data_IF_625098895716
#
_entry.id   IF_625098895716
#
_cell.length_a   1.000
_cell.length_b   1.000
_cell.length_c   1.000
_cell.angle_alpha   90.00
_cell.angle_beta   90.00
_cell.angle_gamma   90.00
#
_symmetry.space_group_name_H-M   'P 1'
#
loop_
_entity.id
_entity.type
_entity.pdbx_description
1 polymer ?
#
# COMPACT_ATOMS: atom_id res chain seq x y z
N UNK A 1 -27.19 -8.79 30.86
CA UNK A 1 -27.30 -9.60 30.81
C UNK A 1 -26.55 -10.21 28.88
N UNK A 2 -27.64 -8.91 28.40
CA UNK A 2 -27.01 -8.83 26.88
C UNK A 2 -25.26 -8.63 26.79
N UNK A 3 -25.56 -7.34 27.13
CA UNK A 3 -24.30 -6.16 27.34
C UNK A 3 -22.54 -6.64 27.79
N UNK A 4 -22.71 -7.71 28.86
CA UNK A 4 -21.65 -8.27 29.37
C UNK A 4 -20.93 -9.39 28.18
N UNK A 5 -22.21 -10.02 27.79
CA UNK A 5 -22.02 -11.37 26.22
C UNK A 5 -21.26 -10.51 25.21
N UNK A 6 -21.53 -9.02 24.79
CA UNK A 6 -21.12 -8.65 24.17
C UNK A 6 -19.33 -8.13 23.99
N UNK A 7 -19.14 -7.25 25.45
CA UNK A 7 -18.08 -6.87 26.30
C UNK A 7 -16.88 -8.49 26.06
N UNK A 8 -17.32 -9.67 26.16
CA UNK A 8 -16.24 -10.79 26.37
C UNK A 8 -15.80 -10.85 25.24
N UNK A 9 -16.71 -11.31 24.48
CA UNK A 9 -16.86 -11.98 22.91
C UNK A 9 -15.40 -10.87 22.15
N UNK A 10 -15.85 -9.59 22.49
CA UNK A 10 -14.61 -8.85 21.74
C UNK A 10 -13.17 -8.86 21.53
N UNK A 11 -12.64 -9.05 23.19
CA UNK A 11 -11.23 -9.69 22.99
C UNK A 11 -11.27 -10.75 22.52
N UNK A 12 -12.02 -11.96 22.30
CA UNK A 12 -11.72 -12.96 21.99
C UNK A 12 -11.75 -12.88 20.20
N UNK A 13 -12.44 -12.14 19.80
CA UNK A 13 -12.24 -11.72 18.13
C UNK A 13 -10.92 -11.44 18.12
N UNK A 14 -10.37 -10.04 18.80
CA UNK A 14 -9.48 -9.67 18.02
C UNK A 14 -7.92 -10.28 18.86
N UNK A 15 -8.61 -11.23 19.39
CA UNK A 15 -6.87 -12.62 20.39
C UNK A 15 -6.84 -13.54 18.75
N UNK A 16 -8.29 -13.88 18.07
CA UNK A 16 -8.10 -14.96 16.90
C UNK A 16 -7.37 -14.12 16.14
N UNK A 17 -7.71 -12.86 15.25
CA UNK A 17 -7.31 -12.40 14.90
C UNK A 17 -5.45 -11.85 14.40
N UNK A 18 -5.48 -11.33 15.54
CA UNK A 18 -3.85 -11.62 15.93
C UNK A 18 -3.21 -12.71 16.03
N UNK A 19 -3.64 -13.86 16.36
CA UNK A 19 -3.38 -14.96 16.29
C UNK A 19 -2.85 -15.48 14.61
N UNK A 20 -3.94 -15.40 14.09
CA UNK A 20 -3.68 -15.55 12.61
C UNK A 20 -2.96 -15.08 11.98
N UNK A 21 -3.16 -13.35 11.98
CA UNK A 21 -1.76 -12.49 11.57
C UNK A 21 -0.30 -12.89 11.91
N UNK A 22 -0.12 -13.48 13.22
CA UNK A 22 1.25 -14.12 13.24
C UNK A 22 1.58 -15.24 12.96
N UNK A 23 0.07 -16.32 12.85
CA UNK A 23 0.75 -17.15 11.47
C UNK A 23 1.37 -16.90 10.05
N UNK A 24 0.67 -15.98 9.55
CA UNK A 24 0.37 -15.85 8.22
C UNK A 24 1.66 -15.16 8.53
N UNK A 25 2.67 -14.24 9.24
CA UNK A 25 3.53 -13.28 8.91
C UNK A 25 5.02 -13.75 10.53
N UNK A 26 4.95 -14.85 10.44
CA UNK A 26 5.82 -15.67 11.23
C UNK A 26 7.03 -14.70 10.92
N UNK A 27 7.80 -14.69 9.78
CA UNK A 27 9.17 -14.37 8.88
C UNK A 27 8.95 -12.55 9.50
N UNK A 28 8.15 -12.24 9.26
CA UNK A 28 8.07 -10.25 8.68
C UNK A 28 8.04 -9.63 10.09
N UNK A 29 8.06 -9.98 11.34
CA UNK A 29 8.36 -9.13 12.96
C UNK A 29 9.35 -8.80 12.61
N UNK A 30 10.38 -9.68 11.68
CA UNK A 30 12.31 -9.38 11.74
C UNK A 30 12.35 -8.67 10.67
N UNK A 31 11.71 -8.49 9.94
CA UNK A 31 11.92 -7.43 8.80
C UNK A 31 11.83 -6.14 8.58
N UNK A 32 12.72 -5.78 7.35
CA UNK A 32 12.11 -3.90 7.26
C UNK A 32 10.72 -3.58 7.76
N UNK A 33 10.80 -1.89 8.26
CA UNK A 33 9.11 -1.64 7.91
C UNK A 33 8.29 -1.73 6.70
N UNK A 34 8.97 -1.56 5.71
CA UNK A 34 8.80 -1.60 4.04
C UNK A 34 7.88 -3.21 4.07
N UNK A 35 8.89 -4.08 4.39
CA UNK A 35 8.57 -5.74 4.32
C UNK A 35 7.00 -5.71 4.97
N UNK A 36 7.09 -5.30 6.31
CA UNK A 36 6.12 -5.10 6.91
C UNK A 36 4.82 -4.32 6.86
N UNK A 37 4.43 -3.21 5.90
CA UNK A 37 3.91 -2.32 4.60
C UNK A 37 3.25 -2.77 3.72
N UNK A 38 4.35 -4.16 3.20
CA UNK A 38 3.64 -4.80 2.09
C UNK A 38 2.84 -5.94 2.53
N UNK A 39 3.01 -6.33 3.67
CA UNK A 39 2.49 -7.80 4.18
C UNK A 39 0.50 -6.96 4.38
N UNK A 40 1.04 -5.78 5.16
CA UNK A 40 -0.46 -4.98 5.22
C UNK A 40 -1.04 -4.61 4.43
N UNK A 41 -0.90 -4.60 3.31
CA UNK A 41 -0.94 -4.23 1.77
C UNK A 41 -1.74 -5.62 0.99
N UNK A 42 -1.03 -6.64 1.15
CA UNK A 42 -1.31 -7.92 0.43
C UNK A 42 -2.85 -8.55 1.10
N UNK A 43 -2.76 -8.00 2.83
CA UNK A 43 -4.06 -8.92 3.59
C UNK A 43 -5.08 -7.76 4.31
N UNK A 44 -4.99 -6.83 3.88
CA UNK A 44 -5.93 -5.90 4.61
C UNK A 44 -7.22 -6.48 3.98
N UNK A 45 -7.89 -7.67 2.77
CA UNK A 45 -9.15 -7.85 2.75
C UNK A 45 -9.32 -9.36 3.80
N UNK A 46 -8.02 -9.35 4.53
CA UNK A 46 -8.39 -10.58 5.54
C UNK A 46 -8.42 -9.75 7.11
N UNK A 47 -7.54 -8.85 7.37
CA UNK A 47 -7.17 -8.59 8.54
C UNK A 47 -7.55 -7.16 8.86
N UNK A 48 -8.11 -6.56 10.06
CA UNK A 48 -7.84 -4.91 9.95
C UNK A 48 -6.59 -4.25 10.20
N UNK A 49 -5.93 -3.56 9.53
CA UNK A 49 -5.00 -2.45 9.79
C UNK A 49 -4.21 -2.30 11.18
N UNK A 50 -5.85 -1.65 12.00
CA UNK A 50 -5.52 -1.89 13.38
C UNK A 50 -4.72 -3.02 14.19
N UNK A 51 -4.88 -4.32 14.23
CA UNK A 51 -4.36 -5.35 13.95
C UNK A 51 -3.14 -5.73 13.89
N UNK A 52 -3.11 -5.89 12.58
CA UNK A 52 -1.96 -5.35 11.72
C UNK A 52 -0.86 -4.61 12.36
N UNK A 53 -1.13 -3.35 12.60
CA UNK A 53 -0.41 -2.26 13.24
C UNK A 53 0.54 -2.88 14.18
N UNK A 54 -0.71 -3.33 15.14
CA UNK A 54 -0.42 -3.94 16.37
C UNK A 54 0.82 -4.90 16.52
N UNK A 55 0.22 -6.42 15.85
CA UNK A 55 1.00 -7.18 15.87
C UNK A 55 2.30 -6.87 15.18
N UNK A 56 2.25 -6.63 13.98
CA UNK A 56 3.42 -5.96 13.54
C UNK A 56 4.59 -5.37 13.88
N UNK A 57 3.86 -4.06 14.87
CA UNK A 57 5.01 -3.26 15.98
C UNK A 57 5.43 -2.02 15.18
N UNK A 58 4.14 -1.91 14.47
CA UNK A 58 4.54 -0.28 13.26
C UNK A 58 3.43 0.67 13.31
N UNK A 59 3.49 1.95 13.30
CA UNK A 59 2.73 2.85 13.23
C UNK A 59 1.94 2.67 12.12
N UNK A 60 0.40 3.15 12.48
CA UNK A 60 -0.36 3.02 11.50
C UNK A 60 -0.19 4.06 10.50
N UNK A 61 0.13 5.43 10.84
CA UNK A 61 0.44 6.36 10.03
C UNK A 61 1.25 5.98 8.90
N UNK A 62 2.63 5.75 9.53
CA UNK A 62 3.71 5.15 8.65
C UNK A 62 3.19 4.25 7.49
N UNK A 63 2.08 3.38 7.67
CA UNK A 63 1.43 2.31 6.41
C UNK A 63 0.95 3.48 5.50
N UNK A 64 0.05 4.97 6.24
CA UNK A 64 -0.59 5.36 5.02
C UNK A 64 0.03 6.07 4.05
N UNK A 65 1.14 6.87 5.04
CA UNK A 65 2.31 7.93 4.34
C UNK A 65 3.10 6.91 3.27
N UNK A 66 3.78 5.94 3.77
CA UNK A 66 4.05 4.55 2.66
C UNK A 66 3.23 3.68 1.16
N UNK A 67 1.44 3.91 2.04
CA UNK A 67 1.09 3.18 0.81
C UNK A 67 0.50 4.35 -0.32
N UNK A 68 0.70 5.53 0.43
CA UNK A 68 0.45 6.72 -0.01
C UNK A 68 1.27 7.29 -1.21
N UNK A 69 2.86 6.90 -1.32
CA UNK A 69 3.86 7.21 -1.90
C UNK A 69 4.02 6.12 -2.66
N UNK A 70 3.60 5.07 -2.67
CA UNK A 70 3.60 4.01 -3.47
C UNK A 70 2.47 3.83 -4.56
N UNK A 71 1.44 3.95 -4.54
CA UNK A 71 0.32 4.27 -5.46
C UNK A 71 0.28 5.46 -6.20
N UNK A 72 0.96 6.79 -5.37
CA UNK A 72 0.97 8.64 -5.88
C UNK A 72 1.88 8.69 -6.32
N UNK A 73 2.12 9.61 -8.51
CA UNK A 73 3.08 9.55 -8.88
C UNK A 73 3.34 10.94 -8.24
N UNK A 74 4.65 11.08 -7.43
CA UNK A 74 5.13 12.64 -7.12
C UNK A 74 5.19 13.86 -8.12
N UNK A 75 5.31 14.32 -7.69
CA UNK A 75 5.57 16.01 -8.69
C UNK A 75 6.63 15.85 -9.74
N UNK A 76 7.69 15.15 -9.44
CA UNK A 76 8.86 15.09 -9.65
C UNK A 76 8.93 13.88 -11.26
N UNK A 77 7.86 13.14 -10.83
CA UNK A 77 7.85 11.52 -11.56
C UNK A 77 6.28 12.75 -12.68
N UNK A 78 5.56 12.93 -11.96
CA UNK A 78 4.57 13.77 -12.96
C UNK A 78 4.87 14.70 -13.89
N UNK A 79 5.82 15.60 -13.72
CA UNK A 79 6.69 16.31 -14.44
C UNK A 79 7.60 15.87 -15.36
N UNK A 80 8.39 14.77 -15.01
CA UNK A 80 8.78 14.08 -15.98
C UNK A 80 8.19 13.26 -16.74
N UNK A 81 6.97 12.89 -16.91
CA UNK A 81 6.13 11.89 -18.02
C UNK A 81 5.40 13.25 -18.63
N UNK A 82 5.37 14.58 -18.36
CA UNK A 82 4.61 15.75 -19.12
C UNK A 82 5.94 15.78 -20.10
N UNK A 83 7.56 15.99 -19.37
CA UNK A 83 8.52 16.57 -20.47
C UNK A 83 8.40 15.24 -21.28
N UNK A 84 8.13 13.85 -21.19
CA UNK A 84 8.31 12.80 -22.14
C UNK A 84 6.96 12.40 -22.79
N UNK A 85 6.34 13.16 -22.78
CA UNK A 85 4.91 13.22 -23.50
C UNK A 85 5.35 14.71 -24.39
N UNK A 86 5.55 15.47 -24.39
CA UNK A 86 5.66 16.35 -25.21
C UNK A 86 7.09 15.73 -25.78
N UNK A 87 8.47 15.49 -25.52
CA UNK A 87 9.46 15.08 -26.39
C UNK A 87 8.83 13.77 -27.47
N UNK A 88 8.26 12.89 -27.07
CA UNK A 88 7.75 12.30 -28.21
C UNK A 88 6.54 12.53 -29.01
N UNK A 89 6.03 13.74 -28.77
CA UNK A 89 4.62 14.69 -29.49
C UNK A 89 5.67 15.12 -30.70
N UNK A 90 6.73 15.76 -30.33
CA UNK A 90 7.62 16.78 -31.36
C UNK A 90 8.22 15.67 -32.32
N UNK A 91 8.91 14.74 -31.58
CA UNK A 91 9.29 13.02 -32.48
C UNK A 91 8.43 13.23 -33.65
N UNK A 92 6.98 12.63 -33.13
CA UNK A 92 5.94 12.56 -33.81
C UNK A 92 5.24 12.86 -35.01
N UNK A 93 5.23 14.52 -34.94
CA UNK A 93 4.94 15.72 -35.72
C UNK A 93 6.53 15.61 -36.68
N UNK A 94 7.10 15.74 -36.38
CA UNK A 94 8.66 15.96 -37.23
C UNK A 94 8.42 14.52 -38.37
N UNK A 95 8.17 13.44 -37.44
CA UNK A 95 8.54 11.89 -38.35
C UNK A 95 7.55 12.35 -39.52
N UNK A 96 6.00 12.50 -39.08
CA UNK A 96 5.03 13.23 -39.53
C UNK A 96 4.99 13.90 -40.88
N UNK A 97 5.54 15.07 -40.45
CA UNK A 97 5.83 15.96 -41.54
C UNK A 97 6.46 15.62 -43.11
N UNK A 98 7.94 14.81 -42.40
CA UNK A 98 8.65 13.90 -43.20
C UNK A 98 7.87 13.19 -44.07
N UNK A 99 7.19 12.70 -43.84
CA UNK A 99 6.04 11.21 -44.83
C UNK A 99 5.26 12.29 -45.42
N UNK A 100 4.94 13.33 -45.41
CA UNK A 100 4.19 14.29 -46.11
C UNK A 100 4.46 15.27 -47.50
N UNK A 101 5.57 14.92 -46.91
CA UNK A 101 6.59 15.52 -48.42
C UNK A 101 7.79 14.58 -49.19
N UNK A 102 7.58 13.45 -49.11
CA UNK A 102 8.03 12.40 -49.63
C UNK A 102 6.73 12.13 -50.77
#
# INVERSE_FOLDING_TARGET
>A
MPAEIAHLKRPLAEGDEELAILQNGRGILREAPEMKYVFIEKHQAEFSTKAMCRVLQVARSGWYVWHQRRHQINQRQQFRLICDNVAREAFSDANSAMVRHA
#
